data_IF_072017743728
#
_entry.id   IF_072017743728
#
_cell.length_a   1.000
_cell.length_b   1.000
_cell.length_c   1.000
_cell.angle_alpha   90.00
_cell.angle_beta   90.00
_cell.angle_gamma   90.00
#
_symmetry.space_group_name_H-M   'P 1'
#
loop_
_entity.id
_entity.type
_entity.pdbx_description
1 polymer ?
#
# COMPACT_ATOMS: atom_id res chain seq x y z
N UNK A 1 16.42 -22.42 -73.55
CA UNK A 1 17.54 -22.13 -72.95
C UNK A 1 18.00 -22.66 -72.32
N UNK A 2 18.47 -23.86 -71.95
CA UNK A 2 19.48 -24.02 -71.28
C UNK A 2 20.03 -23.82 -70.19
N UNK A 3 20.01 -24.92 -69.09
CA UNK A 3 21.00 -26.17 -69.04
C UNK A 3 20.41 -26.70 -67.52
N UNK A 4 20.85 -28.36 -67.71
CA UNK A 4 21.30 -29.11 -67.79
C UNK A 4 22.47 -29.37 -66.48
N UNK A 5 22.31 -30.41 -65.65
CA UNK A 5 22.70 -31.43 -64.91
C UNK A 5 22.52 -32.03 -63.95
N UNK A 6 21.91 -33.69 -63.99
CA UNK A 6 22.87 -34.95 -63.96
C UNK A 6 23.55 -34.99 -62.51
N UNK A 7 23.78 -35.81 -61.64
CA UNK A 7 23.58 -37.55 -61.89
C UNK A 7 23.40 -38.15 -61.01
N UNK A 8 22.86 -39.43 -60.81
CA UNK A 8 23.19 -40.49 -60.48
C UNK A 8 23.64 -41.26 -58.62
N UNK A 9 22.92 -41.92 -57.99
CA UNK A 9 22.62 -43.43 -57.92
C UNK A 9 23.28 -44.22 -57.16
N UNK A 10 22.67 -45.20 -56.93
CA UNK A 10 22.61 -46.48 -56.09
C UNK A 10 22.59 -46.48 -54.65
N UNK A 11 22.06 -47.38 -53.75
CA UNK A 11 21.60 -48.53 -53.98
C UNK A 11 21.03 -49.04 -52.86
N UNK A 12 19.80 -49.78 -52.67
CA UNK A 12 19.34 -51.06 -52.44
C UNK A 12 19.45 -51.66 -51.23
N UNK A 13 19.11 -51.97 -50.32
CA UNK A 13 17.78 -52.91 -50.22
C UNK A 13 17.19 -53.36 -48.70
N UNK A 14 16.24 -53.79 -49.19
CA UNK A 14 15.08 -54.44 -47.91
C UNK A 14 15.66 -54.66 -46.64
N UNK A 15 14.60 -54.72 -45.64
CA UNK A 15 13.46 -56.03 -45.66
C UNK A 15 12.27 -55.16 -45.29
N UNK A 16 10.75 -55.30 -45.70
CA UNK A 16 9.58 -55.37 -45.65
C UNK A 16 8.81 -57.03 -44.53
N UNK A 17 7.77 -56.77 -44.10
CA UNK A 17 6.64 -55.54 -43.34
C UNK A 17 6.26 -56.63 -42.24
N UNK A 18 5.10 -56.05 -41.87
CA UNK A 18 4.19 -56.67 -40.99
C UNK A 18 3.01 -56.40 -40.10
N UNK A 19 1.52 -55.81 -39.53
CA UNK A 19 0.49 -56.29 -39.19
C UNK A 19 0.39 -55.68 -37.59
N UNK A 20 -0.18 -54.71 -37.65
CA UNK A 20 -1.77 -54.69 -37.07
C UNK A 20 -1.77 -54.93 -35.35
N UNK A 21 -1.77 -54.04 -34.51
CA UNK A 21 -2.75 -54.63 -33.23
C UNK A 21 -3.03 -52.92 -32.60
N UNK A 22 -4.16 -53.01 -32.94
CA UNK A 22 -5.31 -52.13 -31.72
C UNK A 22 -5.30 -52.89 -30.10
N UNK A 23 -4.40 -51.67 -29.49
CA UNK A 23 -5.05 -51.70 -28.36
C UNK A 23 -4.76 -50.31 -27.90
N UNK A 24 -6.33 -49.84 -27.04
CA UNK A 24 -6.73 -48.85 -26.20
C UNK A 24 -6.42 -49.31 -24.57
N UNK A 25 -5.57 -48.65 -24.18
CA UNK A 25 -5.29 -48.79 -22.11
C UNK A 25 -5.25 -47.37 -21.73
N UNK A 26 -5.92 -46.91 -20.97
CA UNK A 26 -6.33 -45.53 -20.54
C UNK A 26 -5.33 -45.18 -19.60
N UNK A 27 -4.09 -44.86 -19.30
CA UNK A 27 -3.40 -44.53 -18.14
C UNK A 27 -3.88 -43.24 -17.21
N UNK A 28 -4.56 -43.35 -16.65
CA UNK A 28 -4.70 -42.55 -15.13
C UNK A 28 -3.32 -41.74 -14.40
N UNK A 29 -3.43 -40.89 -14.83
CA UNK A 29 -2.24 -40.18 -14.11
C UNK A 29 -2.46 -39.47 -12.40
N UNK A 30 -2.60 -40.39 -11.11
CA UNK A 30 -2.93 -39.84 -9.83
C UNK A 30 -2.22 -38.44 -9.84
N UNK A 31 -2.59 -37.12 -9.87
CA UNK A 31 -2.03 -36.53 -8.88
C UNK A 31 -2.02 -36.41 -7.53
N UNK A 32 -0.66 -37.25 -6.99
CA UNK A 32 -0.95 -37.01 -5.60
C UNK A 32 -0.30 -35.52 -5.50
N UNK A 33 -1.36 -35.02 -4.56
CA UNK A 33 -0.98 -33.58 -4.37
C UNK A 33 0.18 -33.34 -2.96
N UNK A 34 0.92 -33.47 -3.17
CA UNK A 34 2.05 -33.34 -2.09
C UNK A 34 2.00 -32.21 -1.80
N UNK A 35 1.23 -31.83 -0.32
CA UNK A 35 1.21 -30.42 0.32
C UNK A 35 2.77 -30.60 1.10
N UNK A 36 3.59 -29.65 -0.04
CA UNK A 36 4.92 -29.46 0.82
C UNK A 36 4.63 -28.51 2.15
N UNK A 37 4.72 -28.63 2.81
CA UNK A 37 5.10 -27.98 4.54
C UNK A 37 6.01 -26.93 4.16
N UNK A 38 5.81 -25.98 4.24
CA UNK A 38 6.90 -24.54 4.26
C UNK A 38 7.79 -25.09 5.28
N UNK A 39 9.10 -25.19 4.78
CA UNK A 39 10.31 -25.55 6.18
C UNK A 39 9.84 -23.77 6.93
N UNK A 40 9.97 -23.77 8.40
CA UNK A 40 9.97 -22.38 9.62
C UNK A 40 11.00 -21.42 8.39
N UNK A 41 11.13 -20.74 8.30
CA UNK A 41 12.05 -19.37 7.58
C UNK A 41 12.99 -19.41 8.98
N UNK A 42 14.42 -19.10 8.56
CA UNK A 42 15.52 -19.31 9.38
C UNK A 42 15.87 -17.49 9.70
N UNK A 43 15.88 -16.75 10.34
CA UNK A 43 15.77 -15.53 10.73
C UNK A 43 17.20 -15.62 11.30
N UNK A 44 18.08 -16.34 11.89
CA UNK A 44 19.16 -16.30 12.53
C UNK A 44 20.80 -15.43 12.28
N UNK A 45 20.28 -14.96 11.17
CA UNK A 45 21.38 -14.26 10.10
C UNK A 45 20.91 -12.51 10.50
N UNK A 46 19.93 -12.54 10.79
CA UNK A 46 19.28 -11.17 10.75
C UNK A 46 19.70 -10.20 12.10
N UNK A 47 20.02 -9.13 12.40
CA UNK A 47 19.95 -8.76 13.99
C UNK A 47 18.79 -8.63 14.91
N UNK A 48 18.64 -9.06 15.73
CA UNK A 48 17.41 -9.40 16.66
C UNK A 48 15.99 -8.98 16.95
N UNK A 49 16.19 -7.06 16.12
CA UNK A 49 14.81 -6.47 15.80
C UNK A 49 14.79 -6.77 14.82
N UNK A 50 15.14 -7.01 13.48
CA UNK A 50 14.48 -7.36 12.26
C UNK A 50 14.08 -8.76 12.01
N UNK A 51 15.10 -9.70 12.95
CA UNK A 51 14.55 -10.97 13.07
C UNK A 51 13.05 -11.32 13.58
N UNK A 52 12.98 -10.37 14.62
CA UNK A 52 11.25 -10.22 15.32
C UNK A 52 10.55 -9.69 14.28
N UNK A 53 10.53 -8.98 13.88
CA UNK A 53 9.81 -7.96 12.66
C UNK A 53 9.50 -9.14 11.67
N UNK A 54 10.45 -9.72 11.04
CA UNK A 54 10.22 -10.81 9.95
C UNK A 54 9.29 -11.98 10.43
N UNK A 55 9.72 -12.33 12.37
CA UNK A 55 8.55 -12.99 11.92
C UNK A 55 7.81 -12.73 12.39
N UNK A 56 7.15 -11.54 12.90
CA UNK A 56 5.99 -10.78 12.78
C UNK A 56 5.41 -10.74 11.53
N UNK A 57 6.03 -10.63 10.07
CA UNK A 57 5.85 -10.50 9.32
C UNK A 57 5.13 -12.18 8.50
N UNK A 58 5.95 -13.23 8.91
CA UNK A 58 5.62 -14.52 8.60
C UNK A 58 3.69 -14.64 9.39
N UNK A 59 3.67 -14.11 10.40
CA UNK A 59 2.72 -15.15 11.08
C UNK A 59 1.45 -14.02 10.98
N UNK A 60 1.24 -12.74 10.14
CA UNK A 60 0.45 -11.81 10.18
C UNK A 60 -0.50 -12.57 8.26
N UNK A 61 0.76 -13.11 7.73
CA UNK A 61 0.90 -13.18 6.24
C UNK A 61 -0.32 -13.27 5.29
N UNK A 62 -1.44 -13.91 6.26
CA UNK A 62 -2.56 -14.99 5.78
C UNK A 62 -4.00 -14.59 5.19
N UNK A 63 -3.65 -15.18 3.86
CA UNK A 63 -5.51 -14.71 3.00
C UNK A 63 -6.76 -14.09 3.09
N UNK A 64 -6.72 -13.51 4.01
CA UNK A 64 -7.80 -12.50 4.20
C UNK A 64 -7.47 -10.93 4.13
N UNK A 65 -6.30 -10.42 4.03
CA UNK A 65 -6.19 -9.03 4.14
C UNK A 65 -5.56 -7.98 3.25
N UNK A 66 -6.24 -7.25 2.53
CA UNK A 66 -6.27 -6.46 0.80
C UNK A 66 -4.70 -5.75 1.33
N UNK A 67 -4.11 -6.15 0.20
CA UNK A 67 -2.22 -5.77 -0.15
C UNK A 67 -2.06 -4.51 -0.53
N UNK A 68 -3.43 -4.31 -0.85
CA UNK A 68 -4.07 -2.31 -1.19
C UNK A 68 -3.72 -1.34 -0.44
N UNK A 69 -2.32 -0.63 0.40
CA UNK A 69 -2.31 0.11 1.17
C UNK A 69 -3.63 1.15 1.75
N UNK A 70 -4.41 1.79 0.41
CA UNK A 70 -5.98 2.28 0.68
C UNK A 70 -6.95 1.20 0.75
N UNK A 71 -7.04 0.17 1.14
CA UNK A 71 -8.09 -1.08 1.81
C UNK A 71 -7.67 -1.78 3.02
N UNK A 72 -8.85 -1.52 3.91
CA UNK A 72 -8.60 -1.77 4.79
C UNK A 72 -9.86 -3.27 5.21
N UNK A 73 -9.17 -4.31 4.91
CA UNK A 73 -10.17 -5.88 5.32
C UNK A 73 -10.04 -5.82 6.58
N UNK A 74 -11.44 -5.35 7.19
CA UNK A 74 -12.12 -5.12 8.41
C UNK A 74 -12.13 -6.58 9.03
N UNK A 75 -11.67 -7.09 10.50
CA UNK A 75 -12.35 -8.10 11.40
C UNK A 75 -13.33 -7.79 12.53
N UNK A 76 -14.13 -8.21 12.02
CA UNK A 76 -15.42 -7.52 13.49
C UNK A 76 -15.52 -9.35 13.65
N UNK A 77 -16.74 -9.44 15.01
CA UNK A 77 -17.46 -10.52 15.17
C UNK A 77 -18.26 -11.07 14.14
N UNK A 78 -19.21 -10.77 13.09
CA UNK A 78 -18.94 -10.96 12.22
C UNK A 78 -18.14 -11.92 11.20
N UNK A 79 -19.04 -12.74 10.58
CA UNK A 79 -18.26 -13.68 9.38
C UNK A 79 -18.11 -13.29 8.32
N UNK A 80 -18.53 -11.65 8.09
CA UNK A 80 -18.67 -11.21 6.67
C UNK A 80 -17.51 -10.18 6.34
N UNK A 81 -16.99 -10.58 5.24
CA UNK A 81 -15.83 -10.25 4.57
C UNK A 81 -16.28 -8.85 4.64
N UNK A 82 -15.42 -7.57 4.98
CA UNK A 82 -15.81 -6.18 5.28
C UNK A 82 -14.16 -5.29 4.80
N UNK A 83 -14.59 -5.33 3.40
CA UNK A 83 -13.46 -4.14 3.00
C UNK A 83 -13.72 -2.60 2.67
N UNK A 84 -13.15 -1.91 3.17
CA UNK A 84 -13.08 -0.41 3.30
C UNK A 84 -12.05 0.24 2.66
N UNK A 85 -12.35 0.65 1.12
CA UNK A 85 -12.09 1.29 -0.02
C UNK A 85 -11.61 2.70 0.27
N UNK A 86 -10.55 3.26 0.61
CA UNK A 86 -10.21 4.84 0.92
C UNK A 86 -9.87 5.36 -0.20
N UNK A 87 -9.32 4.79 -0.83
CA UNK A 87 -9.25 5.22 -2.19
C UNK A 87 -10.63 5.95 -2.77
N UNK A 88 -11.53 4.95 -3.09
CA UNK A 88 -13.13 4.95 -3.87
C UNK A 88 -14.04 5.46 -2.84
N UNK A 89 -13.71 5.61 -1.53
CA UNK A 89 -14.55 5.87 -0.49
C UNK A 89 -15.84 5.12 -0.50
N UNK A 90 -15.85 3.82 -0.70
CA UNK A 90 -16.76 2.65 -0.40
C UNK A 90 -16.63 1.72 0.76
N UNK A 91 -17.42 1.08 1.49
CA UNK A 91 -17.36 -0.09 2.42
C UNK A 91 -18.32 -0.90 1.84
N UNK A 92 -17.80 -2.27 1.27
CA UNK A 92 -18.32 -3.79 0.54
C UNK A 92 -18.34 -4.41 1.76
N UNK A 93 -19.50 -4.98 1.94
CA UNK A 93 -19.35 -5.76 2.92
C UNK A 93 -20.42 -7.22 2.32
N UNK A 94 -19.76 -8.96 2.36
CA UNK A 94 -20.05 -9.63 1.58
C UNK A 94 -20.30 -10.72 2.68
N UNK A 95 -21.79 -11.63 2.71
CA UNK A 95 -21.78 -12.34 3.55
C UNK A 95 -23.17 -13.34 2.82
N UNK A 96 -23.07 -14.48 3.19
CA UNK A 96 -24.25 -15.60 2.74
C UNK A 96 -25.40 -15.08 3.25
N UNK A 97 -25.71 -15.20 4.63
CA UNK A 97 -26.69 -14.17 5.70
C UNK A 97 -26.49 -13.11 5.45
N UNK A 98 -27.70 -12.21 5.28
CA UNK A 98 -28.33 -11.25 5.85
C UNK A 98 -28.30 -10.47 6.77
N UNK A 99 -28.18 -11.61 8.00
CA UNK A 99 -28.12 -11.36 9.32
C UNK A 99 -26.37 -10.75 9.61
N UNK A 100 -25.56 -11.72 9.21
CA UNK A 100 -24.38 -11.06 9.17
C UNK A 100 -23.85 -9.98 8.74
N UNK A 101 -24.22 -9.65 7.32
CA UNK A 101 -23.78 -8.23 6.54
C UNK A 101 -24.50 -7.07 7.75
N UNK A 102 -25.71 -7.10 8.00
CA UNK A 102 -26.74 -6.15 8.90
C UNK A 102 -25.76 -5.64 10.42
N UNK A 103 -24.73 -7.14 10.89
CA UNK A 103 -24.05 -6.58 11.88
C UNK A 103 -22.83 -6.02 11.72
N UNK A 104 -22.16 -6.84 10.71
CA UNK A 104 -21.09 -6.39 10.06
C UNK A 104 -21.21 -4.79 9.35
N UNK A 105 -22.28 -4.45 8.94
CA UNK A 105 -22.25 -2.90 8.39
C UNK A 105 -22.57 -1.88 9.87
N UNK A 106 -23.39 -2.15 10.96
CA UNK A 106 -23.06 -1.42 12.52
C UNK A 106 -22.16 -1.35 13.03
N UNK A 107 -21.39 -2.48 12.84
CA UNK A 107 -20.01 -2.59 13.82
C UNK A 107 -19.02 -1.39 13.08
N UNK A 108 -18.66 -2.06 11.93
CA UNK A 108 -17.52 -1.15 10.67
C UNK A 108 -17.95 0.80 10.98
N UNK A 109 -19.46 0.66 11.04
CA UNK A 109 -19.72 2.03 11.39
C UNK A 109 -19.67 2.74 12.50
N UNK A 110 -19.74 1.91 13.45
CA UNK A 110 -19.17 2.75 14.57
C UNK A 110 -18.47 2.09 15.47
N UNK A 111 -17.23 1.52 14.86
CA UNK A 111 -15.46 0.90 15.18
C UNK A 111 -14.95 2.61 15.36
N UNK A 112 -14.40 2.31 16.70
CA UNK A 112 -13.77 3.51 17.39
C UNK A 112 -12.38 3.42 17.39
N UNK A 113 -11.48 2.73 16.58
CA UNK A 113 -9.99 2.61 16.39
C UNK A 113 -8.79 3.68 16.91
N UNK A 114 -8.93 3.36 17.76
CA UNK A 114 -7.28 4.38 18.84
C UNK A 114 -6.17 3.66 17.96
N UNK A 115 -5.30 4.06 16.72
CA UNK A 115 -4.04 3.61 16.28
C UNK A 115 -3.22 3.60 17.07
N UNK A 116 -3.13 4.12 18.38
CA UNK A 116 -2.22 4.25 19.53
C UNK A 116 -2.17 3.16 19.98
N UNK A 117 -3.32 2.07 20.19
CA UNK A 117 -3.23 1.18 21.32
C UNK A 117 -3.39 -0.04 20.32
N UNK A 118 -2.87 -0.20 18.76
CA UNK A 118 -3.09 -1.33 18.25
C UNK A 118 -1.68 -2.27 18.56
N UNK A 119 -2.18 -3.68 19.07
CA UNK A 119 -1.46 -4.72 18.83
C UNK A 119 -2.92 -5.18 17.86
N UNK A 120 -2.26 -5.69 16.54
CA UNK A 120 -2.88 -5.93 15.67
C UNK A 120 -3.61 -7.53 15.58
N UNK A 121 -3.01 -8.19 16.91
CA UNK A 121 -3.65 -9.16 17.23
C UNK A 121 -4.86 -9.22 18.58
N UNK A 122 -5.17 -8.15 19.07
CA UNK A 122 -6.14 -7.55 19.87
C UNK A 122 -6.35 -6.61 19.58
N UNK A 123 -7.20 -6.05 18.37
CA UNK A 123 -8.16 -5.25 17.97
C UNK A 123 -9.69 -5.83 18.03
N UNK A 124 -10.01 -6.35 18.68
CA UNK A 124 -10.97 -7.30 18.93
C UNK A 124 -11.33 -6.71 20.66
N UNK A 125 -10.75 -5.76 20.96
CA UNK A 125 -11.51 -5.28 22.40
C UNK A 125 -12.78 -4.41 22.00
N UNK A 126 -13.62 -4.32 21.64
CA UNK A 126 -14.76 -2.96 21.97
C UNK A 126 -14.52 -2.23 22.58
N UNK A 127 -13.91 -1.25 22.83
CA UNK A 127 -14.02 -0.04 23.00
C UNK A 127 -14.39 1.04 22.45
N UNK A 128 -15.74 0.73 22.36
CA UNK A 128 -16.62 1.73 22.16
C UNK A 128 -16.71 2.94 22.28
N UNK A 129 -15.60 3.67 22.70
CA UNK A 129 -15.21 4.81 23.07
C UNK A 129 -14.15 5.13 23.25
N UNK A 130 -13.35 6.17 21.94
CA UNK A 130 -12.20 6.79 22.00
C UNK A 130 -12.59 8.24 23.23
N UNK A 131 -11.92 7.87 24.38
CA UNK A 131 -12.43 8.39 25.74
C UNK A 131 -12.16 10.24 25.46
N UNK A 132 -11.61 10.61 24.33
CA UNK A 132 -11.40 11.67 24.28
C UNK A 132 -12.82 12.59 23.42
N UNK A 133 -12.79 11.40 22.25
CA UNK A 133 -13.62 12.79 20.72
C UNK A 133 -15.07 11.83 21.31
N UNK A 134 -15.30 10.26 21.56
CA UNK A 134 -16.53 9.86 21.63
C UNK A 134 -17.14 9.63 20.43
N UNK A 135 -16.99 9.64 19.00
CA UNK A 135 -17.09 9.22 17.51
C UNK A 135 -16.13 8.40 16.93
N UNK A 136 -16.88 7.57 16.31
CA UNK A 136 -16.61 6.26 15.40
C UNK A 136 -15.45 6.95 14.48
N UNK A 137 -14.84 5.91 14.11
CA UNK A 137 -13.35 6.39 13.07
C UNK A 137 -13.87 7.06 11.88
N UNK A 138 -15.17 6.13 11.19
CA UNK A 138 -15.99 6.99 10.33
C UNK A 138 -16.80 8.17 10.11
N UNK A 139 -16.92 8.78 11.39
CA UNK A 139 -17.58 10.00 11.73
C UNK A 139 -17.01 11.22 11.08
N UNK A 140 -17.98 11.39 10.44
CA UNK A 140 -18.37 12.46 8.84
C UNK A 140 -17.95 11.86 7.70
N UNK A 141 -17.32 10.65 7.72
CA UNK A 141 -16.96 10.31 6.11
C UNK A 141 -18.13 9.63 5.76
N UNK A 142 -18.95 8.89 6.36
CA UNK A 142 -20.21 8.15 6.46
C UNK A 142 -21.22 9.51 6.56
N UNK A 143 -22.27 9.51 5.76
CA UNK A 143 -23.64 10.41 6.26
C UNK A 143 -24.58 9.49 5.93
N UNK A 144 -25.80 9.05 6.91
CA UNK A 144 -27.31 8.56 6.53
C UNK A 144 -27.98 9.29 5.59
N UNK A 145 -29.13 8.74 5.11
CA UNK A 145 -29.91 9.16 4.09
C UNK A 145 -30.52 10.44 4.51
N UNK A 146 -30.72 10.70 5.44
CA UNK A 146 -30.88 12.20 6.01
C UNK A 146 -30.04 13.23 6.20
N UNK A 147 -28.48 13.09 5.58
CA UNK A 147 -27.23 13.62 5.37
C UNK A 147 -26.82 13.97 6.82
N UNK A 148 -27.16 13.09 7.58
CA UNK A 148 -26.45 13.36 9.54
C UNK A 148 -25.45 12.07 8.97
N UNK A 149 -24.16 12.73 10.49
CA UNK A 149 -22.71 11.89 10.59
C UNK A 149 -23.75 10.52 11.60
N UNK A 150 -23.02 9.45 11.38
CA UNK A 150 -23.46 8.40 11.92
C UNK A 150 -22.56 8.03 13.66
N UNK A 151 -23.11 8.27 14.33
CA UNK A 151 -22.81 8.66 15.09
C UNK A 151 -23.72 8.07 16.53
N UNK A 152 -24.03 7.28 16.89
CA UNK A 152 -25.00 6.33 17.75
C UNK A 152 -25.35 5.14 17.02
N UNK A 153 -25.34 3.76 17.68
CA UNK A 153 -26.29 2.46 17.33
C UNK A 153 -27.33 2.39 16.20
N UNK A 154 -28.41 3.39 17.16
CA UNK A 154 -29.71 3.46 16.50
C UNK A 154 -29.61 4.19 15.32
N UNK A 155 -28.62 4.84 15.02
CA UNK A 155 -28.40 5.64 13.67
C UNK A 155 -28.07 4.62 12.65
N UNK A 156 -26.77 4.25 13.31
CA UNK A 156 -26.58 3.15 12.30
C UNK A 156 -27.07 2.02 11.89
N UNK A 157 -28.23 0.84 12.68
CA UNK A 157 -28.96 0.57 12.42
C UNK A 157 -30.09 0.84 11.44
N UNK A 158 -30.73 2.10 11.63
CA UNK A 158 -31.38 2.71 11.13
C UNK A 158 -31.38 2.71 9.19
N UNK A 159 -29.65 3.42 9.36
CA UNK A 159 -29.49 3.44 8.08
C UNK A 159 -29.35 2.09 7.14
N UNK A 160 -28.24 1.09 7.83
CA UNK A 160 -28.18 -0.48 7.39
C UNK A 160 -29.61 -0.85 7.08
N UNK A 161 -30.56 -0.91 7.85
CA UNK A 161 -31.90 -1.28 7.46
C UNK A 161 -32.24 -0.35 5.86
N UNK A 162 -32.22 1.19 6.15
CA UNK A 162 -32.51 1.64 4.76
C UNK A 162 -31.66 1.21 3.73
N UNK A 163 -30.55 0.57 4.05
CA UNK A 163 -29.50 0.25 2.46
C UNK A 163 -30.31 -1.23 2.42
N UNK A 164 -30.02 -1.79 3.07
CA UNK A 164 -30.70 -3.05 3.08
C UNK A 164 -31.91 -3.21 2.04
N UNK A 165 -32.75 -2.85 2.62
CA UNK A 165 -34.56 -2.55 2.21
C UNK A 165 -33.98 -2.29 0.33
N UNK A 166 -33.39 -1.33 -0.19
CA UNK A 166 -32.96 -0.97 -1.06
C UNK A 166 -32.06 -1.79 -2.00
N UNK A 167 -31.63 -2.58 -1.57
CA UNK A 167 -30.99 -3.81 -2.61
C UNK A 167 -31.37 -4.70 -3.23
N UNK A 168 -30.67 -4.51 -4.33
CA UNK A 168 -31.37 -5.84 -5.60
C UNK A 168 -31.29 -6.96 -5.02
N UNK A 169 -32.47 -8.27 -5.01
CA UNK A 169 -32.40 -8.95 -4.86
C UNK A 169 -31.18 -9.95 -5.80
N UNK A 170 -30.46 -9.48 -6.64
CA UNK A 170 -29.37 -10.27 -7.27
C UNK A 170 -27.78 -9.86 -6.39
N UNK A 171 -28.31 -8.87 -5.57
CA UNK A 171 -26.65 -8.63 -4.71
C UNK A 171 -27.28 -9.45 -3.24
N UNK A 172 -28.13 -9.85 -3.19
CA UNK A 172 -28.47 -10.32 -1.68
C UNK A 172 -27.69 -11.44 -0.57
N UNK A 173 -26.40 -10.71 -0.74
CA UNK A 173 -25.04 -11.45 -0.37
C UNK A 173 -24.23 -9.85 0.03
N UNK A 174 -24.36 -9.14 -0.87
CA UNK A 174 -23.67 -7.98 -0.76
C UNK A 174 -24.07 -6.50 -0.05
N UNK A 175 -23.04 -5.67 0.52
CA UNK A 175 -24.03 -4.58 0.85
C UNK A 175 -22.55 -3.81 0.39
N UNK A 176 -23.16 -2.49 -0.17
CA UNK A 176 -22.30 -1.30 -0.74
C UNK A 176 -22.56 0.06 0.24
N UNK A 177 -21.61 0.39 0.61
CA UNK A 177 -22.18 1.55 2.34
C UNK A 177 -21.20 2.92 1.22
N UNK A 178 -21.51 3.78 0.86
CA UNK A 178 -20.83 4.96 -0.25
C UNK A 178 -20.00 5.69 1.20
N UNK A 179 -19.17 6.35 1.02
CA UNK A 179 -18.52 7.23 2.18
C UNK A 179 -19.14 8.84 1.33
N UNK A 180 -19.15 9.93 1.73
CA UNK A 180 -19.38 10.99 0.89
C UNK A 180 -17.91 11.36 0.02
N UNK A 181 -18.07 12.37 -1.26
CA UNK A 181 -17.45 12.96 -2.14
C UNK A 181 -15.76 12.69 -1.64
N UNK A 182 -16.09 13.85 0.05
CA UNK A 182 -15.24 14.61 0.46
C UNK A 182 -14.50 13.98 1.43
N UNK A 183 -14.72 12.54 1.17
CA UNK A 183 -14.63 11.71 3.20
C UNK A 183 -12.87 11.64 3.07
N UNK A 184 -11.41 11.87 2.34
CA UNK A 184 -10.16 11.85 1.68
C UNK A 184 -10.23 13.27 2.71
N UNK A 185 -11.06 14.09 2.95
CA UNK A 185 -10.45 15.65 3.13
C UNK A 185 -10.75 15.30 4.91
N UNK A 186 -12.22 14.61 4.98
CA UNK A 186 -12.33 14.81 6.93
C UNK A 186 -11.54 13.67 7.19
N UNK A 187 -10.81 12.63 6.45
CA UNK A 187 -10.00 11.80 7.26
C UNK A 187 -8.49 12.44 7.10
N UNK A 188 -7.74 12.80 6.14
CA UNK A 188 -6.91 13.79 6.32
C UNK A 188 -6.49 15.08 7.02
N UNK A 189 -7.77 15.42 7.77
CA UNK A 189 -7.65 16.59 8.71
C UNK A 189 -7.74 16.08 9.87
N UNK A 190 -7.48 14.65 10.16
CA UNK A 190 -7.28 14.10 11.22
C UNK A 190 -5.67 14.10 11.94
N UNK A 191 -5.14 14.37 10.75
CA UNK A 191 -3.75 14.15 10.88
C UNK A 191 -2.67 15.31 10.23
N UNK A 192 -3.48 16.11 9.92
CA UNK A 192 -3.05 17.89 9.58
C UNK A 192 -1.96 18.11 10.62
N UNK A 193 -2.36 18.26 12.18
CA UNK A 193 -1.39 18.67 13.33
C UNK A 193 -0.21 17.53 13.67
N UNK A 194 -0.12 16.70 12.95
CA UNK A 194 0.71 15.63 12.92
C UNK A 194 1.91 16.05 12.05
N UNK A 195 1.49 15.94 10.75
CA UNK A 195 1.95 17.38 9.90
C UNK A 195 2.85 18.18 9.93
N UNK A 196 1.90 19.04 10.80
CA UNK A 196 2.37 20.38 11.27
C UNK A 196 3.95 20.55 12.23
N UNK A 197 3.82 19.63 12.40
CA UNK A 197 4.64 19.64 13.90
C UNK A 197 5.90 18.63 13.55
N UNK A 198 5.72 17.86 12.70
CA UNK A 198 7.06 17.00 11.96
C UNK A 198 7.80 18.01 10.99
N UNK A 199 6.60 18.55 10.21
CA UNK A 199 7.52 19.32 8.91
C UNK A 199 7.79 20.26 9.81
N UNK A 200 7.48 21.33 10.64
CA UNK A 200 8.24 22.08 11.45
C UNK A 200 9.52 21.51 11.84
N UNK A 201 9.83 20.49 12.60
CA UNK A 201 10.54 20.10 12.73
C UNK A 201 12.08 19.25 12.26
N UNK A 202 11.34 18.57 11.12
CA UNK A 202 12.39 18.23 9.71
C UNK A 202 12.50 19.47 9.06
N UNK A 203 11.86 20.57 8.71
CA UNK A 203 11.73 21.20 7.67
C UNK A 203 11.72 20.79 6.30
N UNK A 204 9.93 20.34 6.42
CA UNK A 204 9.33 19.45 5.07
C UNK A 204 8.21 20.22 4.90
N UNK A 205 7.62 20.69 4.07
CA UNK A 205 6.46 21.41 3.66
C UNK A 205 5.26 20.68 3.95
N UNK A 206 4.41 21.39 4.94
CA UNK A 206 2.93 20.32 5.20
C UNK A 206 2.51 19.83 3.82
N UNK A 207 2.45 20.55 2.61
CA UNK A 207 1.54 19.80 1.72
C UNK A 207 2.33 18.68 0.72
N UNK A 208 3.52 18.53 1.33
CA UNK A 208 4.32 17.19 1.16
C UNK A 208 3.72 16.31 1.96
N UNK A 209 4.11 16.27 3.23
CA UNK A 209 3.16 15.49 4.37
C UNK A 209 2.35 15.19 3.55
N UNK A 210 1.25 15.59 3.25
CA UNK A 210 -0.55 15.32 3.82
C UNK A 210 0.04 14.87 2.11
N UNK A 211 0.65 15.45 1.20
CA UNK A 211 0.24 14.40 -0.28
C UNK A 211 0.78 13.53 -0.64
N UNK A 212 2.03 12.89 0.32
CA UNK A 212 2.98 11.47 0.39
C UNK A 212 1.88 10.79 1.36
N UNK A 213 0.83 11.08 2.52
CA UNK A 213 0.22 10.54 3.32
C UNK A 213 -1.44 10.39 2.17
N UNK A 214 -1.97 10.99 1.56
CA UNK A 214 -2.86 10.49 0.59
C UNK A 214 -2.14 10.04 -0.61
N UNK A 215 -1.34 9.59 -1.15
CA UNK A 215 -0.63 8.85 -2.13
C UNK A 215 -0.73 7.32 -2.01
N UNK A 216 0.23 7.27 -0.28
CA UNK A 216 0.92 6.07 0.46
C UNK A 216 -0.60 5.04 0.88
N UNK A 217 -1.43 5.80 1.45
CA UNK A 217 -2.32 5.13 2.44
C UNK A 217 -3.84 5.70 2.06
N UNK A 218 -4.11 7.10 1.08
CA UNK A 218 -5.14 7.45 1.14
C UNK A 218 -5.74 7.93 2.77
N UNK A 219 -4.86 8.13 3.61
CA UNK A 219 -5.09 8.50 5.34
C UNK A 219 -5.70 7.09 6.10
N UNK A 220 -5.13 5.72 5.23
CA UNK A 220 -5.89 4.57 6.46
C UNK A 220 -4.41 4.21 6.99
N UNK A 221 -4.91 4.69 8.43
CA UNK A 221 -3.56 4.35 9.51
C UNK A 221 -3.45 3.02 9.54
N UNK A 222 -4.05 1.90 9.49
CA UNK A 222 -3.57 0.64 9.32
C UNK A 222 -3.04 0.18 7.84
N UNK A 223 -2.75 0.91 7.14
CA UNK A 223 -2.00 0.52 5.71
C UNK A 223 -1.08 -0.24 5.69
N UNK A 224 -0.71 -1.81 4.84
CA UNK A 224 0.06 -2.67 5.07
C UNK A 224 0.34 -2.66 3.47
N UNK A 225 1.47 -2.90 3.10
CA UNK A 225 1.41 -2.89 1.59
C UNK A 225 2.40 -4.49 1.75
N UNK A 226 2.87 -4.99 0.73
CA UNK A 226 2.98 -6.54 0.12
C UNK A 226 4.48 -6.28 0.45
N UNK A 227 5.13 -4.85 0.65
CA UNK A 227 6.70 -5.25 0.82
C UNK A 227 6.71 -4.35 1.80
N UNK A 228 5.49 -4.74 2.95
CA UNK A 228 5.90 -4.22 4.60
C UNK A 228 5.51 -3.13 4.74
N UNK A 229 5.89 -2.50 3.90
CA UNK A 229 5.40 -1.00 4.09
C UNK A 229 4.49 -0.24 5.23
N UNK A 230 4.20 0.11 6.35
CA UNK A 230 3.11 0.25 7.18
C UNK A 230 2.61 1.93 7.39
N UNK A 231 1.38 1.72 8.10
CA UNK A 231 0.95 3.40 8.64
C UNK A 231 0.70 4.13 7.71
N UNK A 232 0.81 5.33 7.72
CA UNK A 232 0.21 6.49 6.78
C UNK A 232 1.01 6.92 5.88
N UNK A 233 1.86 6.60 6.17
CA UNK A 233 3.23 7.28 5.17
C UNK A 233 4.00 5.82 3.93
N UNK A 234 3.50 4.89 5.01
CA UNK A 234 4.09 3.69 4.26
C UNK A 234 5.56 3.26 4.55
N UNK A 235 6.33 3.58 5.78
CA UNK A 235 7.06 3.27 6.19
C UNK A 235 7.70 1.99 6.18
N UNK A 236 8.52 1.77 5.50
CA UNK A 236 9.85 0.19 5.76
C UNK A 236 10.16 -0.02 6.65
N UNK A 237 10.16 -0.59 7.89
CA UNK A 237 11.00 -0.45 9.22
C UNK A 237 12.38 -0.88 8.64
N UNK A 238 12.67 -1.80 8.12
CA UNK A 238 14.26 -2.26 8.06
C UNK A 238 15.21 -1.17 6.84
N UNK A 239 14.52 -0.09 6.64
CA UNK A 239 15.27 0.99 5.13
C UNK A 239 14.97 2.28 5.78
N UNK A 240 13.62 2.55 5.78
CA UNK A 240 13.38 4.27 6.50
C UNK A 240 13.42 4.20 7.75
N UNK A 241 12.76 3.45 8.78
CA UNK A 241 12.28 3.00 10.08
C UNK A 241 13.95 3.45 10.60
N UNK A 242 15.25 1.87 10.15
CA UNK A 242 16.47 2.09 10.67
C UNK A 242 17.29 3.42 10.01
N UNK A 243 16.91 3.83 9.16
CA UNK A 243 17.84 5.81 8.29
C UNK A 243 17.43 6.62 9.50
N UNK A 244 16.05 6.44 9.67
CA UNK A 244 15.66 7.49 11.10
C UNK A 244 15.95 7.50 11.91
N UNK A 245 16.16 6.49 12.81
CA UNK A 245 17.03 6.14 13.93
C UNK A 245 18.36 6.17 14.11
N UNK A 246 18.97 5.50 13.07
CA UNK A 246 20.60 5.91 13.35
C UNK A 246 20.59 7.43 12.70
N UNK A 247 19.75 7.96 11.97
CA UNK A 247 20.75 9.08 11.46
C UNK A 247 19.95 10.22 12.21
N UNK A 248 18.93 10.42 12.50
CA UNK A 248 17.94 11.26 13.15
C UNK A 248 18.22 11.02 15.01
N UNK A 249 18.20 9.99 15.36
CA UNK A 249 17.67 9.77 16.76
C UNK A 249 19.12 9.22 17.22
N UNK A 250 20.63 8.78 16.01
CA UNK A 250 21.88 8.85 16.62
C UNK A 250 22.15 7.66 17.45
N UNK A 251 21.06 6.16 17.10
CA UNK A 251 21.41 5.20 17.44
C UNK A 251 20.77 4.11 16.28
N UNK A 252 21.33 3.33 16.81
CA UNK A 252 20.48 1.83 15.77
C UNK A 252 19.79 1.32 16.57
N UNK A 253 17.69 0.96 15.44
CA UNK A 253 17.09 0.36 16.23
C UNK A 253 16.39 0.26 14.92
N UNK A 254 15.09 -0.91 15.16
CA UNK A 254 14.40 -0.92 13.64
C UNK A 254 13.28 -1.28 14.43
N UNK A 255 12.22 0.14 14.17
CA UNK A 255 10.52 0.31 14.90
C UNK A 255 10.24 -1.02 14.59
N UNK A 256 9.23 -1.47 15.60
CA UNK A 256 7.98 -2.57 15.71
C UNK A 256 6.71 -2.04 14.29
N UNK A 257 5.60 -2.87 13.95
CA UNK A 257 4.95 -2.48 13.23
C UNK A 257 3.78 -1.46 14.59
N UNK A 258 3.60 -1.93 15.58
CA UNK A 258 3.26 -1.29 16.86
C UNK A 258 3.38 0.47 16.52
N UNK A 259 5.02 0.64 16.82
CA UNK A 259 5.32 2.28 16.63
C UNK A 259 4.79 2.41 15.09
N UNK A 260 4.97 1.49 14.17
CA UNK A 260 4.62 2.33 12.53
C UNK A 260 3.29 2.68 12.62
N UNK A 261 2.44 1.65 13.36
CA UNK A 261 0.81 1.75 13.24
C UNK A 261 0.53 3.01 13.96
N UNK A 262 1.34 3.77 15.31
CA UNK A 262 0.68 4.73 16.01
C UNK A 262 1.13 5.92 14.87
N UNK A 263 0.00 6.87 14.75
CA UNK A 263 0.30 7.97 12.99
C UNK A 263 0.58 9.11 13.66
N UNK A 264 1.35 9.29 15.13
CA UNK A 264 2.28 10.67 15.32
C UNK A 264 3.31 9.83 14.86
N UNK A 265 3.82 8.90 15.49
CA UNK A 265 5.22 8.37 15.01
C UNK A 265 5.24 8.43 13.81
N UNK A 266 4.36 7.53 12.44
CA UNK A 266 4.46 7.14 11.88
C UNK A 266 4.68 8.69 10.77
N UNK A 267 4.06 9.96 10.88
CA UNK A 267 4.12 10.80 10.19
C UNK A 267 5.62 11.76 10.89
N UNK A 268 5.91 11.54 12.18
CA UNK A 268 7.28 12.02 12.39
C UNK A 268 8.43 11.09 11.61
N UNK A 269 8.37 10.44 11.28
CA UNK A 269 9.22 8.96 11.21
C UNK A 269 9.09 9.36 9.79
N UNK A 270 8.10 9.17 8.61
CA UNK A 270 8.15 9.86 7.47
C UNK A 270 8.40 10.94 6.87
N UNK A 271 8.57 12.32 7.93
CA UNK A 271 8.99 13.99 7.64
C UNK A 271 10.60 13.76 7.84
N UNK A 272 11.00 12.42 9.23
CA UNK A 272 12.52 12.41 9.05
C UNK A 272 12.97 11.75 7.92
N UNK A 273 12.56 10.63 7.07
CA UNK A 273 12.76 10.53 6.21
C UNK A 273 12.91 11.25 4.70
N UNK A 274 11.54 11.96 5.08
CA UNK A 274 11.88 12.84 4.05
C UNK A 274 13.61 13.91 4.13
N UNK A 275 13.48 14.50 4.91
CA UNK A 275 14.72 14.77 5.53
C UNK A 275 16.13 14.62 5.30
N UNK A 276 16.03 13.44 5.17
CA UNK A 276 17.25 12.80 4.80
C UNK A 276 17.50 12.08 3.41
N UNK A 277 16.54 12.43 3.27
CA UNK A 277 16.71 12.20 1.51
C UNK A 277 17.28 13.81 0.71
N UNK A 278 16.49 14.72 1.77
CA UNK A 278 17.05 15.89 1.27
C UNK A 278 18.55 16.54 1.51
N UNK A 279 18.81 16.17 2.49
CA UNK A 279 20.24 16.23 3.44
C UNK A 279 21.49 15.59 3.15
N UNK A 280 20.95 14.18 3.22
CA UNK A 280 21.77 13.24 2.22
C UNK A 280 22.26 12.64 1.60
N UNK A 281 21.21 12.11 1.06
CA UNK A 281 21.16 11.18 -0.13
C UNK A 281 21.28 12.10 -1.74
N UNK A 282 20.28 13.60 -1.51
CA UNK A 282 20.35 14.32 -2.80
C UNK A 282 20.63 15.67 -2.51
N UNK A 283 21.80 15.44 -1.56
CA UNK A 283 22.80 17.01 -0.89
C UNK A 283 23.61 17.25 -2.34
N UNK A 284 23.24 18.26 -2.63
CA UNK A 284 23.94 19.04 -3.66
C UNK A 284 22.85 19.28 -5.10
N UNK A 285 21.88 19.00 -4.91
CA UNK A 285 20.69 19.91 -5.92
C UNK A 285 20.26 21.01 -5.38
N UNK A 286 20.27 21.95 -6.05
CA UNK A 286 20.88 23.26 -5.29
C UNK A 286 18.88 24.10 -5.70
N UNK A 287 18.25 23.46 -6.98
CA UNK A 287 17.51 24.26 -7.08
C UNK A 287 16.07 23.64 -5.95
N UNK A 288 15.70 24.30 -5.13
CA UNK A 288 14.12 23.95 -3.89
C UNK A 288 13.44 22.95 -4.81
N UNK A 289 13.01 23.45 -6.12
CA UNK A 289 11.45 22.82 -6.50
C UNK A 289 12.39 21.32 -7.46
N UNK A 290 13.36 21.51 -7.75
CA UNK A 290 14.23 20.07 -8.33
C UNK A 290 14.39 19.29 -7.23
N UNK A 291 14.54 20.14 -5.95
CA UNK A 291 14.84 19.21 -4.52
C UNK A 291 13.86 18.16 -4.27
N UNK A 292 12.39 19.04 -4.58
CA UNK A 292 11.35 18.65 -3.76
C UNK A 292 10.94 17.38 -5.01
N UNK A 293 10.97 17.44 -6.32
CA UNK A 293 10.84 16.71 -7.20
C UNK A 293 11.48 15.33 -6.76
N UNK A 294 12.54 15.45 -6.98
CA UNK A 294 13.58 14.59 -6.39
C UNK A 294 13.46 13.53 -5.08
N UNK A 295 13.10 14.09 -4.14
CA UNK A 295 12.69 13.85 -2.24
C UNK A 295 11.39 12.70 -3.17
N UNK A 296 10.46 13.21 -3.85
CA UNK A 296 9.08 12.76 -4.35
C UNK A 296 9.62 11.38 -4.81
N UNK A 297 10.30 11.43 -5.80
CA UNK A 297 10.54 10.44 -6.99
C UNK A 297 11.26 9.56 -6.28
N UNK A 298 12.20 9.84 -4.88
CA UNK A 298 13.40 8.90 -3.92
C UNK A 298 12.88 8.27 -2.87
N UNK A 299 11.30 9.01 -2.74
CA UNK A 299 10.38 8.47 -1.53
C UNK A 299 9.81 7.11 -2.21
N UNK A 300 9.37 6.89 -3.02
CA UNK A 300 8.95 6.27 -3.66
C UNK A 300 9.85 5.10 -4.17
N UNK A 301 10.59 5.67 -5.25
CA UNK A 301 11.71 4.64 -6.08
C UNK A 301 13.04 4.25 -5.28
N UNK A 302 13.35 4.56 -4.16
CA UNK A 302 15.03 5.07 -3.84
C UNK A 302 15.79 6.63 -4.74
N UNK A 303 16.81 6.78 -4.12
CA UNK A 303 18.16 7.96 -4.78
C UNK A 303 18.29 7.07 -5.54
N UNK A 304 19.01 5.59 -5.41
CA UNK A 304 20.17 4.72 -6.47
C UNK A 304 18.99 4.64 -7.82
N UNK A 305 17.53 4.83 -7.38
CA UNK A 305 17.31 4.31 -9.04
C UNK A 305 16.62 5.93 -9.64
N UNK A 306 16.62 6.98 -9.09
CA UNK A 306 17.00 7.93 -9.49
C UNK A 306 18.14 8.41 -10.47
N UNK A 307 19.27 7.78 -9.28
CA UNK A 307 20.08 8.75 -9.97
C UNK A 307 20.70 7.29 -11.31
N UNK A 308 20.10 6.07 -11.55
CA UNK A 308 20.69 5.44 -12.37
C UNK A 308 19.67 5.57 -13.81
N UNK A 309 18.39 6.34 -13.45
CA UNK A 309 17.07 7.10 -14.40
C UNK A 309 18.56 7.80 -15.20
N UNK A 310 18.75 8.56 -14.12
CA UNK A 310 19.47 9.97 -15.24
C UNK A 310 21.30 9.66 -15.87
N UNK A 311 22.17 8.82 -15.22
CA UNK A 311 23.19 8.12 -15.83
C UNK A 311 23.28 6.92 -15.11
N UNK A 312 23.27 5.69 -16.12
CA UNK A 312 22.96 4.26 -15.91
C UNK A 312 24.22 3.80 -15.33
N UNK A 313 25.53 4.49 -15.65
CA UNK A 313 26.59 4.12 -15.57
C UNK A 313 27.42 5.35 -15.10
N UNK A 314 26.37 6.08 -14.40
CA UNK A 314 27.30 7.27 -13.51
C UNK A 314 26.96 7.18 -11.90
N UNK A 315 28.09 7.50 -11.18
CA UNK A 315 28.11 7.66 -9.67
C UNK A 315 26.58 8.81 -9.13
N UNK A 316 26.31 9.40 -7.92
CA UNK A 316 25.22 9.66 -7.80
C UNK A 316 25.80 11.25 -8.27
N UNK A 317 26.97 12.02 -8.31
CA UNK A 317 27.91 13.28 -8.85
C UNK A 317 27.23 13.73 -10.22
N UNK A 318 27.64 12.48 -10.57
CA UNK A 318 27.37 12.81 -11.96
C UNK A 318 26.04 12.54 -12.87
N UNK A 319 25.05 12.15 -12.09
CA UNK A 319 23.36 12.62 -11.55
C UNK A 319 22.86 13.70 -10.71
N UNK A 320 23.38 13.91 -9.80
CA UNK A 320 23.25 15.69 -9.49
C UNK A 320 23.82 16.79 -10.56
N UNK A 321 24.81 16.69 -10.98
CA UNK A 321 25.76 17.57 -11.87
C UNK A 321 24.23 17.55 -13.23
N UNK A 322 23.77 16.24 -13.70
CA UNK A 322 22.52 16.17 -14.74
C UNK A 322 21.75 16.89 -14.13
N UNK A 323 20.97 16.69 -12.79
CA UNK A 323 20.14 17.76 -12.20
C UNK A 323 20.21 19.12 -12.51
N UNK A 324 21.09 19.50 -12.18
CA UNK A 324 21.55 21.19 -12.08
C UNK A 324 21.32 21.38 -13.15
N UNK A 325 21.57 21.01 -13.78
CA UNK A 325 22.10 21.44 -15.61
C UNK A 325 20.77 21.64 -16.36
N UNK A 326 19.71 21.25 -15.64
CA UNK A 326 18.70 20.70 -15.95
C UNK A 326 17.82 21.96 -16.01
N UNK A 327 16.62 22.54 -16.74
CA UNK A 327 15.71 23.68 -16.02
C UNK A 327 14.47 22.48 -15.14
N UNK A 328 13.49 23.28 -14.26
CA UNK A 328 12.37 22.63 -13.43
C UNK A 328 11.59 21.78 -14.27
N UNK A 329 11.22 22.01 -15.66
CA UNK A 329 10.48 21.37 -16.31
C UNK A 329 10.63 20.33 -17.22
N UNK A 330 12.33 20.25 -17.29
CA UNK A 330 12.88 19.54 -18.23
C UNK A 330 12.65 18.29 -17.11
N UNK A 331 13.34 19.02 -16.21
CA UNK A 331 13.43 17.79 -15.01
C UNK A 331 12.36 16.81 -14.30
N UNK A 332 11.23 17.58 -14.23
CA UNK A 332 9.74 17.15 -14.01
C UNK A 332 9.34 16.02 -15.03
N UNK A 333 9.78 16.68 -16.02
CA UNK A 333 9.44 15.81 -17.18
C UNK A 333 10.15 14.59 -17.71
N UNK A 334 11.11 14.92 -17.33
CA UNK A 334 12.30 13.31 -16.93
C UNK A 334 11.93 12.50 -16.10
N UNK A 335 11.83 12.95 -14.86
CA UNK A 335 11.03 12.28 -14.05
C UNK A 335 9.69 11.41 -14.47
N UNK A 336 8.49 11.94 -15.08
CA UNK A 336 7.35 11.37 -15.66
C UNK A 336 6.99 10.74 -16.26
N UNK A 337 8.44 10.63 -17.32
CA UNK A 337 8.44 10.24 -18.79
C UNK A 337 9.75 8.94 -18.82
N UNK A 338 10.82 9.63 -18.23
CA UNK A 338 11.85 8.82 -18.64
C UNK A 338 12.94 8.38 -17.27
N UNK A 339 12.39 8.00 -16.22
CA UNK A 339 12.74 7.41 -14.83
C UNK A 339 12.17 6.06 -15.43
N UNK A 340 13.27 5.46 -14.90
CA UNK A 340 13.55 3.57 -14.81
C UNK A 340 12.21 2.82 -14.61
N UNK A 341 11.61 3.67 -13.44
CA UNK A 341 10.24 3.13 -12.74
C UNK A 341 8.93 3.19 -13.27
N UNK A 342 8.42 2.84 -14.14
CA UNK A 342 7.04 3.87 -14.29
C UNK A 342 6.04 3.73 -13.07
N UNK A 343 6.31 2.95 -11.86
CA UNK A 343 5.20 3.32 -10.61
C UNK A 343 5.80 4.93 -10.10
N UNK A 344 7.29 5.42 -10.19
CA UNK A 344 7.57 6.20 -9.73
C UNK A 344 7.56 7.39 -10.72
N UNK A 345 6.86 7.01 -12.08
CA UNK A 345 7.02 7.95 -12.71
C UNK A 345 5.73 8.78 -12.26
N UNK A 346 4.47 7.49 -12.22
CA UNK A 346 3.13 7.50 -12.11
C UNK A 346 2.87 8.49 -10.36
N UNK A 347 3.63 8.09 -9.55
CA UNK A 347 4.07 8.34 -8.10
C UNK A 347 4.45 10.41 -8.06
N UNK A 348 5.71 10.56 -9.41
CA UNK A 348 5.54 11.64 -9.12
C UNK A 348 4.55 13.06 -9.54
N UNK A 349 3.87 12.25 -10.42
CA UNK A 349 2.76 12.95 -10.96
C UNK A 349 1.51 13.27 -9.99
N UNK A 350 1.01 12.22 -8.97
CA UNK A 350 0.12 11.58 -8.11
C UNK A 350 0.37 12.75 -7.11
N UNK A 351 1.78 12.90 -6.66
CA UNK A 351 1.98 13.73 -5.07
C UNK A 351 1.95 14.94 -5.67
N UNK A 352 2.29 15.70 -6.95
CA UNK A 352 2.92 17.21 -7.32
C UNK A 352 1.25 17.63 -7.75
N UNK A 353 0.07 16.41 -8.09
CA UNK A 353 -1.19 16.76 -8.17
C UNK A 353 -1.74 17.36 -6.53
N UNK A 354 -1.40 16.61 -5.94
CA UNK A 354 -1.95 16.19 -4.65
C UNK A 354 -1.38 18.04 -3.85
N UNK A 355 -0.31 17.98 -3.80
CA UNK A 355 -0.01 19.17 -3.08
C UNK A 355 -0.60 20.59 -3.28
N UNK A 356 -1.29 20.56 -4.29
CA UNK A 356 -2.30 21.87 -4.69
C UNK A 356 -3.22 21.64 -3.76
N UNK A 357 -3.78 21.01 -3.52
CA UNK A 357 -5.02 20.41 -2.35
C UNK A 357 -4.52 21.20 -0.79
N UNK A 358 -3.43 21.16 -0.49
CA UNK A 358 -2.55 21.70 0.64
C UNK A 358 -1.48 22.89 1.10
N UNK A 359 -1.35 23.45 -0.33
CA UNK A 359 -0.76 24.37 -0.12
C UNK A 359 -1.04 25.72 1.06
N UNK A 360 -2.30 25.28 1.13
CA UNK A 360 -3.14 26.95 2.50
C UNK A 360 -2.83 25.88 3.84
N UNK A 361 -2.64 24.84 3.76
CA UNK A 361 -2.49 24.31 5.49
C UNK A 361 -1.59 24.98 6.57
#
# INVERSE_FOLDING_TARGET
>A
MRLAQACQGFLISDIQPAKILVYCATSFLLLSTLALAEEPANFDQYDPDVAALLDEYHAESDKAGSLLPSVWAYQGQSKAETLIDFERGLINITAADPSEIKQAAVEILLTQIDPSVIDASTASDLGLINPKTQKPFLFKQVIDQDGAPIASAWRAERYVDYLMTRRSNTRASQLTIPMIGQHKVVAGAKYVNFAKTAGAKHMIPVALIMAIMETESSFNPLARSRSNALGLMQIKADTAGRDYFSIISGYQHTPTSAYLYNPENNVEMGAGYLSILADRYLAGIYHPQKLEYAIISSYNGGAGNLFKSLVPTGGKRAAIDRINAMTVDEFYWFLTNRHIRLESRNYVKKVTSRMKKYTNL
#
